data_IF_449717546484
#
_entry.id   IF_449717546484
#
_cell.length_a   1.000
_cell.length_b   1.000
_cell.length_c   1.000
_cell.angle_alpha   90.00
_cell.angle_beta   90.00
_cell.angle_gamma   90.00
#
_symmetry.space_group_name_H-M   'P 1'
#
loop_
_entity.id
_entity.type
_entity.pdbx_description
1 polymer ?
#
# COMPACT_ATOMS: atom_id res chain seq x y z
N UNK A 1 -33.84 3.54 -5.29
CA UNK A 1 -32.64 4.56 -5.31
C UNK A 1 -31.54 3.83 -6.73
N UNK A 2 -31.66 4.70 -7.52
CA UNK A 2 -30.80 4.96 -8.46
C UNK A 2 -29.16 5.20 -8.07
N UNK A 3 -28.53 4.11 -8.27
CA UNK A 3 -26.94 4.43 -7.99
C UNK A 3 -26.00 3.88 -8.89
N UNK A 4 -25.44 4.61 -9.59
CA UNK A 4 -24.51 4.43 -10.74
C UNK A 4 -23.34 2.85 -10.50
N UNK A 5 -23.22 2.04 -11.60
CA UNK A 5 -21.90 1.76 -10.86
C UNK A 5 -20.58 2.03 -11.27
N UNK A 6 -19.75 1.81 -10.62
CA UNK A 6 -18.12 2.45 -10.30
C UNK A 6 -17.48 2.13 -11.84
N UNK A 7 -17.06 3.44 -12.42
CA UNK A 7 -16.12 3.25 -13.88
C UNK A 7 -14.40 2.27 -13.70
N UNK A 8 -14.75 1.11 -13.77
CA UNK A 8 -13.25 0.49 -14.03
C UNK A 8 -12.83 0.40 -15.29
N UNK A 9 -11.73 0.83 -15.76
CA UNK A 9 -11.28 0.40 -17.25
C UNK A 9 -9.92 -0.40 -17.28
N UNK A 10 -9.71 -0.88 -16.26
CA UNK A 10 -8.45 -1.43 -16.42
C UNK A 10 -8.28 -2.66 -17.38
N UNK A 11 -9.42 -3.30 -17.71
CA UNK A 11 -9.26 -4.34 -18.81
C UNK A 11 -9.44 -3.40 -20.21
N UNK A 12 -9.57 -1.86 -20.48
CA UNK A 12 -9.28 -1.31 -21.25
C UNK A 12 -8.12 -0.71 -21.73
N UNK A 13 -7.06 -0.68 -20.62
CA UNK A 13 -6.16 -0.24 -20.86
C UNK A 13 -5.23 -0.47 -21.95
N UNK A 14 -4.67 -1.77 -22.64
CA UNK A 14 -4.65 -2.28 -23.99
C UNK A 14 -4.95 -1.11 -24.80
N UNK A 15 -6.45 -0.61 -25.17
CA UNK A 15 -7.04 -0.01 -26.00
C UNK A 15 -6.72 1.37 -26.16
N UNK A 16 -6.86 1.84 -24.42
CA UNK A 16 -6.35 2.92 -23.93
C UNK A 16 -5.12 3.73 -24.63
N UNK A 17 -4.08 2.66 -24.78
CA UNK A 17 -2.52 2.88 -24.68
C UNK A 17 -2.15 2.84 -25.93
N UNK A 18 -3.22 2.19 -26.86
CA UNK A 18 -3.24 2.32 -28.71
C UNK A 18 -3.81 3.86 -29.29
N UNK A 19 -4.64 4.31 -28.03
CA UNK A 19 -5.21 5.77 -28.11
C UNK A 19 -4.15 6.91 -27.79
N UNK A 20 -3.27 6.50 -27.53
CA UNK A 20 -2.01 7.78 -27.15
C UNK A 20 -2.20 8.57 -25.63
N UNK A 21 -2.77 7.73 -24.58
CA UNK A 21 -3.12 8.42 -23.75
C UNK A 21 -2.07 8.75 -22.61
N UNK A 22 -1.44 10.12 -22.12
CA UNK A 22 -0.76 10.35 -21.59
C UNK A 22 -0.61 9.86 -19.99
N UNK A 23 -1.74 10.20 -19.61
CA UNK A 23 -2.05 9.87 -18.33
C UNK A 23 -3.50 9.01 -17.92
N UNK A 24 -3.68 8.83 -16.49
CA UNK A 24 -5.00 8.20 -16.38
C UNK A 24 -5.44 9.00 -14.88
N UNK A 25 -6.33 9.57 -14.91
CA UNK A 25 -7.01 10.37 -13.54
C UNK A 25 -7.83 9.11 -12.40
N UNK A 26 -7.31 8.34 -11.75
CA UNK A 26 -7.91 7.96 -10.52
C UNK A 26 -8.87 9.16 -9.69
N UNK A 27 -9.88 9.03 -9.13
CA UNK A 27 -10.39 9.74 -7.80
C UNK A 27 -10.82 8.63 -7.21
N UNK A 28 -10.17 9.56 -5.87
CA UNK A 28 -10.16 8.94 -4.59
C UNK A 28 -11.01 9.77 -3.43
N UNK A 29 -11.80 11.10 -4.41
CA UNK A 29 -12.38 11.76 -3.43
C UNK A 29 -13.58 11.34 -1.99
N UNK A 30 -13.09 11.55 -1.13
CA UNK A 30 -14.00 10.92 0.50
C UNK A 30 -13.67 9.06 0.10
N UNK A 31 -12.80 9.18 -0.35
CA UNK A 31 -12.26 7.70 -0.01
C UNK A 31 -10.93 7.48 0.71
N UNK A 32 -10.82 6.30 1.53
CA UNK A 32 -9.88 5.82 2.64
C UNK A 32 -8.43 5.69 1.88
N UNK A 33 -7.18 5.79 2.68
CA UNK A 33 -5.95 5.99 1.97
C UNK A 33 -6.19 4.26 1.50
N UNK A 34 -6.64 3.26 2.20
CA UNK A 34 -6.03 2.18 1.56
C UNK A 34 -6.95 1.73 -0.14
N UNK A 35 -7.93 2.46 0.14
CA UNK A 35 -8.81 2.38 -1.27
C UNK A 35 -7.69 3.09 -2.67
N UNK A 36 -7.34 4.56 -2.12
CA UNK A 36 -6.61 4.64 -2.84
C UNK A 36 -4.85 4.02 -3.46
N UNK A 37 -3.98 3.36 -2.60
CA UNK A 37 -3.44 2.74 -2.38
C UNK A 37 -3.44 1.36 -3.07
N UNK A 38 -4.86 0.71 -3.26
CA UNK A 38 -4.96 -0.86 -3.97
C UNK A 38 -5.60 -0.82 -4.98
N UNK A 39 -6.05 0.59 -5.48
CA UNK A 39 -6.55 1.33 -6.65
C UNK A 39 -5.38 1.50 -7.92
N UNK A 40 -4.51 2.47 -6.98
CA UNK A 40 -3.31 2.87 -7.80
C UNK A 40 -2.19 1.61 -8.14
N UNK A 41 -2.12 0.82 -6.87
CA UNK A 41 -1.59 -0.40 -7.21
C UNK A 41 -1.53 -1.19 -8.59
N UNK A 42 -3.07 -1.54 -8.21
CA UNK A 42 -3.98 -2.35 -9.61
C UNK A 42 -3.16 -1.62 -10.68
N UNK A 43 -4.12 -0.42 -11.13
CA UNK A 43 -3.27 0.24 -12.24
C UNK A 43 -1.96 0.19 -12.66
N UNK A 44 -0.86 0.30 -12.16
CA UNK A 44 0.62 0.86 -11.54
C UNK A 44 0.62 -0.43 -12.30
N UNK A 45 0.37 -1.64 -11.61
CA UNK A 45 0.95 -2.90 -12.11
C UNK A 45 0.42 -3.72 -13.48
N UNK A 46 -0.51 -3.19 -13.81
CA UNK A 46 -1.08 -3.38 -15.04
C UNK A 46 -0.56 -2.48 -16.09
N UNK A 47 -0.39 -1.20 -16.13
CA UNK A 47 0.08 -0.31 -17.18
C UNK A 47 1.91 -0.87 -17.14
N UNK A 48 3.09 -1.07 -16.34
CA UNK A 48 4.05 -1.57 -16.09
C UNK A 48 4.40 -3.00 -16.85
N UNK A 49 3.07 -4.04 -16.73
CA UNK A 49 2.71 -5.40 -17.61
C UNK A 49 2.85 -5.00 -19.01
N UNK A 50 1.85 -3.52 -19.73
CA UNK A 50 1.53 -3.05 -21.05
C UNK A 50 3.32 -2.33 -21.42
N UNK A 51 3.88 -1.74 -20.86
CA UNK A 51 4.63 -1.24 -21.05
C UNK A 51 6.13 -2.39 -21.37
N UNK A 52 5.86 -3.23 -20.50
CA UNK A 52 7.10 -4.27 -21.12
C UNK A 52 6.41 -4.99 -22.40
N UNK A 53 5.30 -5.18 -22.24
CA UNK A 53 4.98 -5.96 -23.62
C UNK A 53 4.84 -5.26 -24.78
N UNK A 54 4.54 -3.99 -24.64
CA UNK A 54 5.17 -2.77 -25.95
C UNK A 54 6.53 -2.96 -25.84
N UNK A 55 7.08 -2.75 -25.77
CA UNK A 55 9.22 -2.79 -25.60
C UNK A 55 9.53 -4.31 -26.26
N UNK A 56 8.71 -5.18 -25.88
CA UNK A 56 8.88 -6.25 -26.13
C UNK A 56 8.65 -6.83 -27.58
N UNK A 57 7.54 -6.15 -28.16
CA UNK A 57 6.92 -6.06 -29.14
C UNK A 57 5.70 -7.54 -28.67
N UNK A 58 5.53 -7.97 -27.51
CA UNK A 58 4.05 -9.48 -27.55
C UNK A 58 3.07 -8.55 -27.69
N UNK A 59 2.31 -9.66 -27.20
CA UNK A 59 0.46 -9.11 -27.24
C UNK A 59 -0.22 -8.56 -26.20
N UNK A 60 -0.45 -7.50 -26.45
CA UNK A 60 -1.41 -6.21 -25.62
C UNK A 60 -2.19 -6.61 -24.66
N UNK A 61 -3.29 -7.80 -25.37
CA UNK A 61 -4.18 -8.34 -24.61
C UNK A 61 -3.65 -9.39 -23.58
N UNK A 62 -2.63 -9.85 -24.33
CA UNK A 62 -2.28 -10.98 -22.95
C UNK A 62 -2.06 -10.53 -21.76
N UNK A 63 -0.97 -9.27 -21.93
CA UNK A 63 -0.79 -8.00 -20.71
C UNK A 63 -2.18 -7.54 -19.94
N UNK A 64 -3.13 -7.82 -20.50
CA UNK A 64 -4.33 -7.27 -19.63
C UNK A 64 -4.68 -7.43 -17.84
N UNK A 65 -5.56 -6.67 -17.45
CA UNK A 65 -5.83 -7.15 -16.17
C UNK A 65 -5.58 -8.60 -15.55
N UNK A 66 -5.56 -9.29 -14.53
CA UNK A 66 -5.53 -10.18 -13.99
C UNK A 66 -6.83 -10.11 -12.94
N UNK A 67 -7.14 -11.60 -12.53
CA UNK A 67 -8.03 -11.82 -11.94
C UNK A 67 -7.24 -11.18 -10.30
N UNK A 68 -6.57 -11.23 -10.04
CA UNK A 68 -6.39 -10.78 -8.48
C UNK A 68 -6.27 -9.30 -8.64
N UNK A 69 -5.51 -8.54 -9.98
CA UNK A 69 -6.02 -6.95 -9.64
C UNK A 69 -7.83 -6.66 -9.56
N UNK A 70 -8.57 -7.80 -10.19
CA UNK A 70 -9.60 -7.36 -10.09
C UNK A 70 -10.67 -7.77 -8.67
N UNK A 71 -9.83 -8.77 -8.41
CA UNK A 71 -10.31 -9.05 -7.08
C UNK A 71 -9.79 -7.81 -6.15
N UNK A 72 -8.83 -6.93 -6.02
CA UNK A 72 -8.03 -5.89 -5.28
C UNK A 72 -8.80 -5.03 -5.66
N UNK A 73 -9.45 -4.61 -6.84
CA UNK A 73 -10.19 -3.46 -6.79
C UNK A 73 -11.73 -3.86 -6.36
N UNK A 74 -11.95 -5.02 -6.66
CA UNK A 74 -13.45 -5.11 -6.06
C UNK A 74 -13.31 -5.29 -4.03
N UNK A 75 -12.95 -5.13 -3.88
CA UNK A 75 -12.52 -5.35 -2.20
C UNK A 75 -12.16 -3.99 -1.95
N UNK A 76 -11.33 -3.10 -2.25
CA UNK A 76 -11.10 -1.68 -2.15
C UNK A 76 -12.53 -0.94 -2.68
N UNK A 77 -13.41 -1.35 -3.00
CA UNK A 77 -14.86 -0.83 -3.10
C UNK A 77 -15.60 -1.30 -4.51
N UNK A 78 -16.62 -1.50 -4.58
CA UNK A 78 -17.50 -1.77 -5.76
C UNK A 78 -18.92 -1.89 -5.52
N UNK A 79 -19.55 -1.09 -6.22
CA UNK A 79 -20.95 -1.10 -6.60
C UNK A 79 -21.68 -1.95 -7.72
N UNK A 80 -20.26 -2.65 -8.43
CA UNK A 80 -20.42 -3.67 -9.69
C UNK A 80 -19.58 -2.30 -10.35
N UNK A 81 -18.93 -2.72 -11.63
CA UNK A 81 -18.10 -1.98 -12.36
C UNK A 81 -18.64 -2.07 -13.90
N UNK A 82 -18.36 -1.05 -14.47
CA UNK A 82 -18.90 -0.45 -15.56
C UNK A 82 -17.57 0.19 -16.24
N UNK A 83 -17.61 0.00 -17.97
CA UNK A 83 -16.83 0.86 -19.09
C UNK A 83 -17.79 2.10 -19.14
N UNK A 84 -18.65 2.24 -18.69
CA UNK A 84 -19.71 3.06 -18.89
C UNK A 84 -19.80 3.37 -20.98
N UNK A 85 -19.42 4.54 -21.55
CA UNK A 85 -19.38 5.09 -22.67
C UNK A 85 -18.12 4.15 -23.28
N UNK A 86 -17.28 3.61 -22.89
CA UNK A 86 -16.15 3.38 -23.65
C UNK A 86 -16.05 2.10 -24.07
N UNK A 87 -16.97 1.54 -23.75
CA UNK A 87 -17.15 0.13 -24.56
C UNK A 87 -18.22 -0.04 -25.64
N UNK A 88 -18.34 1.07 -26.01
CA UNK A 88 -19.96 0.88 -27.10
C UNK A 88 -20.60 0.05 -26.65
N UNK A 89 -20.80 -0.16 -25.97
CA UNK A 89 -22.20 -1.08 -25.17
C UNK A 89 -23.26 0.09 -24.81
N UNK A 90 -24.33 -0.55 -25.27
CA UNK A 90 -25.58 0.21 -25.15
C UNK A 90 -26.49 -0.08 -24.10
N UNK A 91 -26.95 0.68 -23.23
CA UNK A 91 -28.14 -0.22 -22.29
C UNK A 91 -28.13 0.55 -21.10
N UNK A 92 -28.00 -0.03 -20.20
CA UNK A 92 -28.32 0.64 -18.75
C UNK A 92 -27.42 -0.24 -18.16
N UNK A 93 -25.70 -0.56 -18.45
CA UNK A 93 -25.36 -1.34 -17.62
C UNK A 93 -24.79 -0.20 -16.85
N UNK A 94 -24.51 0.92 -16.78
CA UNK A 94 -24.12 2.18 -16.15
C UNK A 94 -24.85 2.37 -14.81
N UNK A 95 -25.93 1.31 -14.51
CA UNK A 95 -26.53 1.85 -13.49
C UNK A 95 -26.28 0.16 -12.11
N UNK A 96 -26.51 0.66 -11.38
CA UNK A 96 -26.81 -0.64 -10.49
C UNK A 96 -27.82 -0.86 -9.84
N UNK A 97 -28.56 -2.34 -10.00
CA UNK A 97 -30.06 -2.34 -9.49
C UNK A 97 -29.96 -2.43 -7.94
N UNK A 98 -28.61 -2.84 -7.36
CA UNK A 98 -28.77 -3.18 -5.62
C UNK A 98 -28.59 -2.02 -5.42
N UNK A 99 -27.86 -2.16 -4.22
CA UNK A 99 -27.63 -1.45 -3.37
C UNK A 99 -26.56 -0.27 -3.26
N UNK A 100 -26.10 0.57 -3.13
CA UNK A 100 -26.00 1.93 -3.33
C UNK A 100 -24.21 1.79 -2.77
N UNK A 101 -24.10 0.37 -1.57
CA UNK A 101 -22.95 0.92 -1.23
C UNK A 101 -22.19 -0.30 -1.22
N UNK A 102 -21.13 0.03 -0.95
CA UNK A 102 -20.12 -1.03 -1.23
C UNK A 102 -20.47 -2.62 -0.92
N UNK A 103 -20.32 -3.62 -2.15
CA UNK A 103 -20.71 -5.54 -1.95
C UNK A 103 -19.44 -5.94 -1.49
N UNK A 104 -18.18 -5.81 -1.40
CA UNK A 104 -17.67 -6.58 -1.20
C UNK A 104 -17.54 -7.78 -2.39
N UNK A 105 -16.17 -8.84 -1.74
CA UNK A 105 -16.52 -9.63 -2.64
C UNK A 105 -17.33 -10.99 -2.15
N UNK A 106 -18.06 -11.42 -2.99
CA UNK A 106 -18.43 -12.86 -2.54
C UNK A 106 -17.96 -13.77 -1.66
N UNK A 107 -18.00 -13.72 -0.42
CA UNK A 107 -17.20 -14.96 0.59
C UNK A 107 -17.84 -16.41 0.46
N UNK A 108 -18.79 -16.52 0.52
CA UNK A 108 -19.73 -17.02 1.18
C UNK A 108 -21.22 -17.63 1.15
N UNK A 109 -21.69 -18.62 2.33
CA UNK A 109 -23.13 -18.62 2.43
C UNK A 109 -22.73 -19.34 3.99
N UNK A 110 -23.63 -18.78 4.89
CA UNK A 110 -23.98 -19.87 6.67
C UNK A 110 -24.32 -20.79 5.98
N UNK A 111 -23.70 -21.89 6.68
CA UNK A 111 -24.41 -23.52 6.71
C UNK A 111 -24.78 -23.86 7.89
N UNK A 112 -24.31 -23.66 9.21
CA UNK A 112 -25.05 -23.30 10.21
C UNK A 112 -24.94 -22.20 11.36
N UNK A 113 -25.70 -21.57 12.19
CA UNK A 113 -25.69 -20.88 12.92
C UNK A 113 -26.23 -21.21 14.59
N UNK A 114 -25.25 -20.84 15.61
CA UNK A 114 -26.21 -21.66 16.69
C UNK A 114 -25.59 -20.08 17.82
N UNK A 115 -26.58 -19.71 18.31
CA UNK A 115 -26.29 -18.50 18.97
C UNK A 115 -25.36 -17.59 18.09
N UNK A 116 -24.28 -17.34 18.99
CA UNK A 116 -23.47 -16.28 18.28
C UNK A 116 -22.05 -17.09 16.87
N UNK A 117 -22.15 -18.53 17.45
CA UNK A 117 -21.30 -19.46 16.57
C UNK A 117 -21.99 -19.56 15.32
N UNK A 118 -21.05 -19.57 14.20
CA UNK A 118 -21.69 -19.49 12.58
C UNK A 118 -20.53 -20.32 11.72
N UNK A 119 -20.77 -21.51 10.76
CA UNK A 119 -20.28 -22.18 10.33
C UNK A 119 -20.44 -21.04 8.79
N UNK A 120 -19.31 -20.84 7.96
CA UNK A 120 -18.95 -20.25 6.74
C UNK A 120 -18.33 -20.93 5.41
N UNK A 121 -19.51 -21.59 4.70
CA UNK A 121 -18.38 -21.98 3.67
C UNK A 121 -18.35 -21.19 2.55
N UNK A 122 -16.69 -21.04 2.37
CA UNK A 122 -16.39 -19.94 1.31
C UNK A 122 -15.01 -20.48 0.43
N UNK A 123 -15.26 -20.42 -0.52
CA UNK A 123 -14.06 -20.97 -1.20
C UNK A 123 -12.91 -19.61 -1.43
N UNK A 124 -13.36 -18.55 -0.71
CA UNK A 124 -12.35 -17.06 -0.77
C UNK A 124 -11.54 -17.79 0.63
N UNK A 125 -10.53 -17.32 0.32
CA UNK A 125 -9.62 -17.52 1.56
C UNK A 125 -9.61 -16.55 2.99
N UNK A 126 -9.76 -16.72 4.07
CA UNK A 126 -10.27 -15.81 4.55
C UNK A 126 -9.52 -15.36 5.60
N UNK A 127 -8.70 -14.62 6.37
CA UNK A 127 -7.65 -14.04 7.25
C UNK A 127 -8.61 -13.43 8.59
N UNK A 128 -7.66 -13.30 9.67
CA UNK A 128 -8.05 -12.61 10.67
C UNK A 128 -7.63 -11.36 10.60
N UNK A 129 -8.79 -10.42 11.35
CA UNK A 129 -8.97 -8.68 10.49
C UNK A 129 -9.40 -8.58 9.31
N UNK A 130 -10.31 -9.84 8.78
CA UNK A 130 -10.98 -9.34 7.74
C UNK A 130 -12.69 -8.65 8.32
N UNK A 131 -13.00 -7.85 7.70
CA UNK A 131 -14.34 -7.44 7.88
C UNK A 131 -15.46 -8.18 6.87
N UNK A 132 -16.66 -9.17 7.61
CA UNK A 132 -17.34 -9.87 6.57
C UNK A 132 -18.64 -9.03 6.99
N UNK A 133 -19.48 -8.83 6.07
CA UNK A 133 -20.67 -8.40 6.05
C UNK A 133 -22.03 -9.35 5.68
N UNK A 134 -22.75 -9.70 6.65
CA UNK A 134 -23.83 -10.69 6.62
C UNK A 134 -24.98 -10.36 5.86
N UNK A 135 -25.37 -10.77 5.19
CA UNK A 135 -27.10 -10.58 4.44
C UNK A 135 -27.91 -10.95 5.07
N UNK A 136 -28.80 -10.63 5.48
CA UNK A 136 -30.09 -11.60 6.44
C UNK A 136 -31.24 -11.32 5.89
N UNK A 137 -32.18 -11.91 5.77
CA UNK A 137 -33.47 -11.31 5.62
C UNK A 137 -34.21 -10.20 6.20
N UNK A 138 -33.35 -9.95 7.88
CA UNK A 138 -33.84 -8.50 8.34
C UNK A 138 -33.06 -7.21 8.10
N UNK A 139 -31.68 -7.15 7.34
CA UNK A 139 -31.00 -6.63 6.93
C UNK A 139 -29.72 -7.22 6.95
N UNK A 140 -28.61 -6.41 6.60
CA UNK A 140 -26.66 -6.43 7.07
C UNK A 140 -26.32 -5.72 8.26
N UNK A 141 -25.25 -6.76 8.58
CA UNK A 141 -24.44 -6.08 9.59
C UNK A 141 -23.13 -6.69 9.37
N UNK A 142 -22.23 -5.92 9.90
CA UNK A 142 -20.07 -6.42 9.56
C UNK A 142 -20.09 -6.70 10.63
N UNK A 143 -18.92 -7.70 10.86
CA UNK A 143 -18.24 -8.51 11.69
C UNK A 143 -17.28 -8.16 11.56
N UNK A 144 -15.87 -7.84 12.77
CA UNK A 144 -14.74 -8.33 12.06
C UNK A 144 -14.41 -9.94 12.26
N UNK A 145 -13.38 -10.53 11.58
CA UNK A 145 -13.34 -11.91 12.31
C UNK A 145 -11.70 -12.19 12.98
N UNK A 146 -12.16 -12.25 14.43
CA UNK A 146 -10.95 -12.08 15.21
C UNK A 146 -10.05 -13.10 15.09
N UNK A 147 -10.93 -14.71 15.33
CA UNK A 147 -10.31 -15.56 14.94
C UNK A 147 -11.30 -16.89 14.40
N UNK A 148 -10.81 -17.66 13.66
CA UNK A 148 -11.95 -18.92 13.42
C UNK A 148 -10.95 -20.02 13.00
N UNK A 149 -11.57 -21.36 13.44
CA UNK A 149 -11.24 -23.02 13.07
C UNK A 149 -11.25 -23.44 11.50
N UNK A 150 -11.06 -23.44 10.57
CA UNK A 150 -10.68 -23.64 9.06
C UNK A 150 -10.82 -25.48 8.61
N UNK A 151 -11.92 -25.69 8.28
CA UNK A 151 -11.77 -27.62 7.77
C UNK A 151 -12.03 -27.54 6.43
N UNK A 152 -11.29 -27.73 5.55
CA UNK A 152 -11.37 -27.51 4.38
C UNK A 152 -11.62 -25.91 4.17
N UNK A 153 -13.42 -25.93 3.32
CA UNK A 153 -13.87 -24.64 3.01
C UNK A 153 -14.58 -24.62 3.94
N UNK A 154 -14.80 -25.03 5.08
CA UNK A 154 -15.47 -24.23 5.90
C UNK A 154 -14.97 -23.67 7.49
N UNK A 155 -15.46 -22.59 7.74
CA UNK A 155 -14.54 -21.63 8.38
C UNK A 155 -15.80 -21.48 9.73
N UNK A 156 -15.51 -21.79 10.75
CA UNK A 156 -16.15 -21.75 11.90
C UNK A 156 -15.29 -20.27 12.95
N UNK A 157 -16.58 -19.53 13.37
CA UNK A 157 -16.63 -18.50 14.03
C UNK A 157 -17.33 -18.10 15.03
N UNK A 158 -17.22 -17.02 15.93
CA UNK A 158 -18.27 -15.94 16.24
C UNK A 158 -18.44 -14.80 15.57
N UNK A 159 -19.57 -14.57 15.88
CA UNK A 159 -19.82 -13.02 15.32
C UNK A 159 -21.31 -12.23 16.09
N UNK A 160 -21.03 -10.92 16.27
CA UNK A 160 -21.60 -10.46 16.90
C UNK A 160 -23.31 -9.68 16.19
N UNK A 161 -24.02 -10.98 15.65
CA UNK A 161 -25.02 -10.62 14.95
C UNK A 161 -25.91 -11.87 15.04
N UNK A 162 -27.31 -12.07 14.68
CA UNK A 162 -27.61 -12.94 14.43
C UNK A 162 -28.09 -13.43 12.82
N UNK A 163 -27.66 -14.56 12.54
CA UNK A 163 -27.73 -15.45 10.95
C UNK A 163 -28.51 -16.29 10.87
N UNK A 164 -28.99 -16.67 9.25
CA UNK A 164 -29.50 -17.99 9.41
C UNK A 164 -28.86 -18.84 8.28
N UNK A 165 -29.31 -20.10 8.19
CA UNK A 165 -28.61 -20.92 7.25
C UNK A 165 -28.75 -20.51 5.80
N UNK A 166 -28.42 -20.11 5.11
CA UNK A 166 -28.24 -19.73 3.66
C UNK A 166 -28.08 -18.54 3.36
N UNK A 167 -27.77 -17.37 4.64
CA UNK A 167 -27.78 -15.91 4.50
C UNK A 167 -26.31 -15.71 3.70
N UNK A 168 -25.96 -14.81 3.08
CA UNK A 168 -25.07 -14.20 2.11
C UNK A 168 -23.59 -13.67 3.11
N UNK A 169 -22.39 -14.10 2.92
CA UNK A 169 -21.63 -13.40 3.34
C UNK A 169 -20.66 -12.90 1.84
N UNK A 170 -20.20 -11.36 2.43
CA UNK A 170 -19.64 -10.78 1.98
C UNK A 170 -18.56 -10.29 2.31
N UNK A 171 -16.97 -10.60 1.91
CA UNK A 171 -15.63 -9.95 2.44
C UNK A 171 -15.95 -8.75 1.65
N UNK A 172 -16.01 -7.42 3.27
CA UNK A 172 -16.07 -6.03 2.09
C UNK A 172 -14.69 -5.32 3.14
N UNK A 173 -13.26 -6.27 3.95
CA UNK A 173 -11.92 -5.84 3.68
C UNK A 173 -11.72 -7.07 3.89
N UNK A 174 -9.89 -7.02 3.38
CA UNK A 174 -9.33 -8.12 3.06
C UNK A 174 -8.26 -7.66 4.26
N UNK A 175 -7.87 -8.26 5.62
CA UNK A 175 -6.65 -7.72 6.16
C UNK A 175 -5.85 -7.88 5.34
N UNK A 176 -5.40 -8.96 4.66
CA UNK A 176 -4.29 -9.45 3.95
C UNK A 176 -3.77 -8.10 2.98
N UNK A 177 -4.68 -7.26 2.06
CA UNK A 177 -4.69 -5.87 1.67
C UNK A 177 -4.40 -4.77 2.32
N UNK A 178 -4.17 -4.78 4.12
CA UNK A 178 -3.77 -3.77 4.97
C UNK A 178 -2.56 -3.26 4.35
N UNK A 179 -2.37 -1.97 4.16
CA UNK A 179 -0.60 -1.59 3.57
C UNK A 179 -0.16 -0.94 5.10
N UNK A 180 0.94 -1.39 5.37
CA UNK A 180 1.62 -1.22 6.32
C UNK A 180 1.91 0.48 5.91
N UNK A 181 2.17 1.64 6.95
CA UNK A 181 2.44 3.10 6.85
C UNK A 181 4.06 3.31 6.69
N UNK A 182 4.36 2.36 6.28
CA UNK A 182 5.70 2.12 5.29
C UNK A 182 5.61 2.22 3.95
N UNK A 183 4.37 1.44 3.81
CA UNK A 183 3.67 1.38 2.14
C UNK A 183 3.36 2.62 1.48
N UNK A 184 3.18 3.80 2.64
CA UNK A 184 2.67 4.57 2.27
C UNK A 184 3.29 6.20 2.21
N UNK A 185 4.28 5.71 2.78
CA UNK A 185 5.84 6.58 2.56
C UNK A 185 6.78 6.01 1.90
N UNK A 186 6.86 5.66 0.44
CA UNK A 186 8.07 4.95 0.15
C UNK A 186 9.49 5.46 0.15
N UNK A 187 10.08 4.89 1.49
CA UNK A 187 11.78 5.92 1.15
C UNK A 187 12.75 5.03 0.23
N UNK A 188 13.29 6.05 0.31
CA UNK A 188 14.54 5.59 -0.86
C UNK A 188 15.98 5.05 0.01
N UNK A 189 16.77 3.83 -0.42
CA UNK A 189 17.54 3.35 0.03
C UNK A 189 18.62 4.40 0.00
N UNK A 190 19.20 4.85 1.08
CA UNK A 190 21.05 5.54 1.21
C UNK A 190 21.97 4.79 2.04
N UNK A 191 23.15 5.46 1.40
CA UNK A 191 24.55 4.91 2.09
C UNK A 191 25.16 6.02 2.34
N UNK A 192 25.78 6.14 3.48
CA UNK A 192 26.17 7.67 4.19
C UNK A 192 27.41 7.52 4.51
N UNK A 193 28.66 8.19 4.54
CA UNK A 193 29.88 8.31 4.86
C UNK A 193 30.01 9.82 6.20
N UNK A 194 30.62 9.57 7.00
CA UNK A 194 30.67 10.69 7.97
C UNK A 194 32.19 10.52 8.55
N UNK A 195 32.79 11.91 7.79
CA UNK A 195 34.32 12.12 8.38
C UNK A 195 34.48 13.07 9.64
N UNK A 196 34.88 12.81 10.44
CA UNK A 196 35.17 13.61 11.64
C UNK A 196 36.41 13.99 11.60
N UNK A 197 37.45 14.60 11.20
CA UNK A 197 38.63 14.51 11.88
C UNK A 197 39.08 15.48 12.73
N UNK A 198 39.92 15.89 13.31
CA UNK A 198 40.38 17.32 14.21
C UNK A 198 41.21 18.04 13.39
N UNK A 199 40.56 19.46 13.40
CA UNK A 199 41.23 20.21 12.56
C UNK A 199 40.60 20.29 11.19
N UNK A 200 40.13 19.68 10.43
CA UNK A 200 39.23 19.39 9.20
C UNK A 200 38.00 19.66 9.45
N UNK A 201 37.22 20.23 8.10
CA UNK A 201 35.48 20.19 8.03
C UNK A 201 34.62 18.65 8.72
N UNK A 202 33.59 18.84 8.93
CA UNK A 202 32.68 17.78 9.32
C UNK A 202 32.64 17.37 7.57
N UNK A 203 32.42 15.82 7.36
CA UNK A 203 32.45 16.19 5.96
C UNK A 203 30.98 14.91 6.07
N UNK A 204 30.17 15.50 5.27
CA UNK A 204 28.91 14.25 5.15
C UNK A 204 28.98 14.25 3.73
N UNK A 205 28.82 12.43 3.47
CA UNK A 205 28.24 12.21 2.40
C UNK A 205 26.80 11.22 2.29
N UNK A 206 26.15 11.47 1.27
CA UNK A 206 25.17 10.54 1.04
C UNK A 206 24.82 10.15 -0.45
N UNK A 207 24.44 8.85 -0.87
CA UNK A 207 24.37 8.56 -1.80
C UNK A 207 23.28 7.64 -1.99
N UNK A 208 22.17 7.84 -3.27
CA UNK A 208 21.03 7.05 -3.23
C UNK A 208 20.57 7.28 -4.91
N UNK A 209 20.26 5.77 -5.72
CA UNK A 209 20.36 6.05 -6.62
C UNK A 209 21.51 6.05 -7.68
N UNK A 210 22.80 5.80 -7.14
CA UNK A 210 23.78 6.54 -8.00
C UNK A 210 23.93 7.89 -8.04
N UNK A 211 23.66 8.64 -7.54
CA UNK A 211 23.64 9.85 -6.93
C UNK A 211 23.93 10.36 -5.88
N UNK A 212 25.39 11.02 -5.72
CA UNK A 212 26.37 11.04 -4.32
C UNK A 212 25.83 12.93 -4.30
N UNK A 213 25.65 13.32 -2.76
CA UNK A 213 25.78 14.54 -2.54
C UNK A 213 26.55 14.81 -1.21
N UNK A 214 27.81 15.93 -1.04
CA UNK A 214 28.42 16.03 0.14
C UNK A 214 28.39 17.19 0.77
N UNK A 215 28.38 17.36 1.99
CA UNK A 215 28.40 18.73 3.21
C UNK A 215 29.32 18.39 3.54
N UNK A 216 30.12 19.85 3.63
CA UNK A 216 31.04 20.46 4.34
C UNK A 216 30.48 21.24 5.66
N UNK A 217 30.81 20.74 6.68
CA UNK A 217 30.34 21.37 8.16
C UNK A 217 31.18 22.37 8.89
N UNK A 218 31.77 22.81 9.64
CA UNK A 218 32.23 23.43 10.33
C UNK A 218 33.77 22.22 10.75
N UNK A 219 34.40 23.21 11.14
CA UNK A 219 35.80 22.48 11.82
C UNK A 219 35.62 22.02 12.63
N UNK A 220 36.05 20.45 12.93
CA UNK A 220 35.90 19.41 14.12
C UNK A 220 37.39 19.88 15.25
N UNK A 221 36.75 19.74 16.14
CA UNK A 221 37.64 20.47 17.59
C UNK A 221 37.77 18.95 18.48
N UNK A 222 38.96 19.10 18.90
CA UNK A 222 39.24 18.24 19.96
C UNK A 222 38.14 18.40 21.34
N UNK A 223 37.95 17.41 22.11
CA UNK A 223 36.35 17.61 22.79
C UNK A 223 37.25 17.77 24.10
N UNK A 224 36.07 18.90 24.62
CA UNK A 224 37.06 19.49 25.93
C UNK A 224 36.29 18.78 27.42
N UNK A 225 35.22 18.26 26.93
CA UNK A 225 34.89 17.24 27.75
C UNK A 225 34.48 15.63 27.56
N UNK A 226 33.59 15.94 26.96
CA UNK A 226 33.34 14.52 25.82
C UNK A 226 33.23 14.12 24.72
N UNK A 227 34.21 13.36 24.27
CA UNK A 227 34.24 13.26 23.07
C UNK A 227 32.88 12.18 22.67
N UNK A 228 32.69 12.45 21.26
CA UNK A 228 31.56 11.56 20.82
C UNK A 228 32.24 10.34 19.94
N UNK A 229 31.38 9.11 19.85
CA UNK A 229 31.63 7.60 19.79
C UNK A 229 31.34 7.68 18.44
N UNK A 230 31.96 6.53 17.62
CA UNK A 230 31.05 5.94 16.60
C UNK A 230 29.44 5.36 16.65
N UNK A 231 29.33 4.77 17.51
CA UNK A 231 28.11 4.52 18.04
C UNK A 231 27.22 5.47 18.48
N UNK A 232 27.54 6.62 18.89
CA UNK A 232 26.55 7.87 18.98
C UNK A 232 26.07 8.30 18.06
N UNK A 233 27.61 8.35 16.90
CA UNK A 233 27.45 9.10 15.47
C UNK A 233 26.14 8.31 14.66
N UNK A 234 26.50 6.76 14.48
CA UNK A 234 25.79 5.76 13.99
C UNK A 234 24.28 6.06 14.45
N UNK A 235 23.57 6.01 15.81
CA UNK A 235 22.05 6.22 16.43
C UNK A 235 22.15 7.68 15.54
N UNK A 236 22.55 8.66 15.66
CA UNK A 236 21.99 10.09 15.54
C UNK A 236 21.97 10.38 13.80
N UNK A 237 22.85 9.51 13.17
CA UNK A 237 22.43 9.75 12.20
C UNK A 237 21.91 8.93 10.87
N UNK A 238 20.75 7.79 11.72
CA UNK A 238 20.05 6.78 11.28
C UNK A 238 18.36 7.39 11.84
N UNK A 239 18.28 8.87 12.59
CA UNK A 239 17.36 9.19 12.67
C UNK A 239 16.70 10.17 11.53
N UNK A 240 15.99 8.91 10.46
CA UNK A 240 15.73 9.99 9.03
C UNK A 240 14.79 10.50 8.62
N UNK A 241 13.48 9.81 10.28
CA UNK A 241 11.83 9.88 10.19
C UNK A 241 11.36 11.09 9.68
N UNK A 242 11.53 12.18 9.27
CA UNK A 242 11.44 13.41 8.63
C UNK A 242 11.46 13.64 7.31
N UNK A 243 12.55 12.45 6.53
CA UNK A 243 12.71 12.17 5.33
C UNK A 243 12.96 10.88 4.31
N UNK A 244 12.53 11.49 2.83
CA UNK A 244 12.11 10.20 2.15
C UNK A 244 13.39 9.05 2.07
N UNK A 245 14.26 9.16 2.88
CA UNK A 245 15.77 7.67 2.83
C UNK A 245 14.95 7.43 4.27
N UNK A 246 15.75 6.00 3.78
CA UNK A 246 16.37 4.92 4.99
C UNK A 246 17.57 4.32 4.75
N UNK A 247 18.46 4.52 6.04
CA UNK A 247 19.80 3.87 6.25
C UNK A 247 20.04 2.82 5.43
N UNK A 248 20.54 1.94 4.54
CA UNK A 248 21.39 1.02 4.24
C UNK A 248 22.26 0.44 5.02
N UNK A 249 23.46 1.47 4.89
CA UNK A 249 24.80 1.31 5.25
C UNK A 249 25.32 2.48 5.64
N UNK A 250 26.03 2.78 6.62
CA UNK A 250 26.91 3.72 7.24
C UNK A 250 28.18 3.64 7.67
N UNK A 251 28.96 4.47 7.23
CA UNK A 251 30.73 4.35 7.03
C UNK A 251 31.00 5.44 8.41
N UNK A 252 31.77 5.28 8.66
CA UNK A 252 31.65 6.03 10.26
C UNK A 252 33.44 6.29 10.50
N UNK A 253 34.31 7.32 9.66
CA UNK A 253 35.27 7.55 10.13
C UNK A 253 35.77 8.94 11.06
N UNK A 254 36.01 8.71 12.16
CA UNK A 254 35.96 9.63 13.32
C UNK A 254 36.96 9.04 14.21
N UNK A 255 37.86 10.30 14.51
CA UNK A 255 38.86 10.69 15.09
C UNK A 255 39.24 10.04 16.68
N UNK A 256 39.40 9.87 17.56
CA UNK A 256 39.59 9.67 18.90
C UNK A 256 40.15 10.70 19.47
N UNK A 257 38.69 11.23 20.52
CA UNK A 257 38.74 12.46 21.11
C UNK A 257 38.01 13.62 20.50
N UNK A 258 37.39 13.48 19.77
CA UNK A 258 36.45 14.37 18.77
C UNK A 258 35.72 15.17 19.57
N UNK A 259 35.34 16.68 19.73
CA UNK A 259 34.76 16.63 20.41
C UNK A 259 33.04 18.11 18.95
N UNK A 260 32.59 17.28 19.09
CA UNK A 260 31.09 17.20 17.99
C UNK A 260 29.91 17.28 18.77
N UNK A 261 29.04 18.02 18.68
CA UNK A 261 28.14 18.56 18.92
C UNK A 261 26.80 17.58 17.76
N UNK A 262 25.90 17.31 18.34
CA UNK A 262 24.89 16.23 17.77
C UNK A 262 23.85 17.29 16.93
N UNK A 263 24.31 18.42 16.76
CA UNK A 263 23.37 19.54 15.96
C UNK A 263 23.68 19.86 14.96
N UNK A 264 25.27 19.86 15.05
CA UNK A 264 26.39 19.62 14.09
C UNK A 264 26.00 18.96 13.12
N UNK A 265 25.96 17.52 13.27
CA UNK A 265 25.74 16.11 12.95
C UNK A 265 24.34 16.00 12.05
N UNK A 266 23.52 16.48 13.23
CA UNK A 266 21.95 16.96 11.63
C UNK A 266 21.86 17.36 11.12
N UNK A 267 22.67 18.75 10.99
CA UNK A 267 22.41 19.60 10.21
C UNK A 267 23.55 19.59 8.88
N UNK A 268 24.45 18.38 8.80
CA UNK A 268 25.19 18.33 7.95
C UNK A 268 24.29 17.18 7.55
N UNK A 269 24.17 15.80 7.64
CA UNK A 269 22.66 15.32 7.40
C UNK A 269 21.94 15.96 6.59
N UNK A 270 21.25 16.35 7.23
CA UNK A 270 20.18 17.53 6.46
C UNK A 270 20.28 18.41 5.54
N UNK A 271 21.72 18.86 5.37
CA UNK A 271 22.18 19.65 4.10
C UNK A 271 22.73 18.66 3.15
N UNK A 272 23.39 17.58 3.55
CA UNK A 272 23.75 16.57 2.40
C UNK A 272 22.47 15.77 1.48
N UNK A 273 21.45 15.68 2.66
CA UNK A 273 19.81 15.10 1.98
C UNK A 273 19.06 16.22 1.05
N UNK A 274 19.44 17.22 1.00
CA UNK A 274 18.83 18.29 0.18
C UNK A 274 19.28 18.24 -1.14
N UNK A 275 20.61 18.61 -0.92
CA UNK A 275 21.11 18.88 -2.34
C UNK A 275 20.73 17.32 -3.63
#
# INVERSE_FOLDING_TARGET
LLSPKDLCTIDMLPKLAETGVDSLKIEGRMKSPEYVFAVVAAYRAAIDRLACAIDEGTSLEEAGATEEEHRALSEAFSRGFTEAYLSRRRGNDIMGYGRPNNRGVFAGRVTKAKGREVAVESQTELHEGDVLEFWTNKGHFASTLEAFERKGDMYYFEIDGRVGKGDRVFRVRDASMAFHDDDLEPRLPARMHVVAHIGEPLRFVAECAGVQASFEGATVEAARTKAITPEEVREHVDRLGNTPFFLTDLDVDVDEGVGMGFSALHKARTQALKM
#
